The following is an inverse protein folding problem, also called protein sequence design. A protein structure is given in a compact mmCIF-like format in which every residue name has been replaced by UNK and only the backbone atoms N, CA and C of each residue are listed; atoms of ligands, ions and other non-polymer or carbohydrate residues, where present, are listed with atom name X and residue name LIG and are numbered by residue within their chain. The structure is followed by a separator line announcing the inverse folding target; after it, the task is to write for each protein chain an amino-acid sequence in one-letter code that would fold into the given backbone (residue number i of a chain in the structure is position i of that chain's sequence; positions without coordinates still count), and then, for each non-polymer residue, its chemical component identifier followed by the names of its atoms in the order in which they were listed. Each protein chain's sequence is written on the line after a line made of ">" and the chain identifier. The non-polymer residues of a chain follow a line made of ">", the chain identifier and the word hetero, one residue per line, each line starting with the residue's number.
data_IF_262732060063
#
_entry.id   IF_262732060063
#
_cell.length_a   1.000
_cell.length_b   1.000
_cell.length_c   1.000
_cell.angle_alpha   90.00
_cell.angle_beta   90.00
_cell.angle_gamma   90.00
#
_symmetry.space_group_name_H-M   'P 1'
#
loop_
_entity.id
_entity.type
_entity.pdbx_description
1 polymer ?
#
# COMPACT_ATOMS: atom_id res chain seq x y z
N UNK A 1 -43.32 -7.62 35.03
CA UNK A 1 -42.82 -8.25 33.95
C UNK A 1 -42.48 -7.73 33.17
N UNK A 2 -40.92 -7.20 32.81
CA UNK A 2 -40.40 -6.57 31.45
C UNK A 2 -40.26 -7.97 29.86
N UNK A 3 -40.96 -7.63 29.33
CA UNK A 3 -40.77 -8.13 28.11
C UNK A 3 -39.55 -8.34 27.45
N UNK A 4 -38.59 -9.40 27.82
CA UNK A 4 -37.40 -9.10 27.14
C UNK A 4 -37.27 -9.30 25.30
N UNK A 5 -37.59 -8.06 25.16
CA UNK A 5 -37.48 -8.58 23.42
C UNK A 5 -36.13 -9.18 22.83
N UNK A 6 -36.16 -10.22 21.87
CA UNK A 6 -35.43 -11.36 21.32
C UNK A 6 -34.13 -9.96 20.84
N UNK A 7 -33.30 -10.21 21.27
CA UNK A 7 -32.07 -9.90 20.45
C UNK A 7 -31.37 -10.49 19.24
N UNK A 8 -31.77 -9.60 18.51
CA UNK A 8 -31.24 -10.27 17.33
C UNK A 8 -29.94 -10.18 16.87
N UNK A 9 -30.02 -11.17 16.12
CA UNK A 9 -27.75 -11.93 15.27
C UNK A 9 -27.36 -10.63 15.88
N UNK A 10 -25.99 -11.05 16.67
CA UNK A 10 -25.10 -10.03 16.60
C UNK A 10 -24.60 -8.84 15.63
N UNK A 11 -25.22 -7.62 16.43
CA UNK A 11 -24.56 -6.40 15.05
C UNK A 11 -22.73 -6.35 15.38
N UNK A 12 -21.94 -6.32 14.47
CA UNK A 12 -20.58 -5.61 14.67
C UNK A 12 -20.58 -4.50 14.79
N UNK A 13 -18.96 -3.69 15.64
CA UNK A 13 -18.77 -2.59 15.62
C UNK A 13 -18.40 -2.18 14.35
N UNK A 14 -17.39 -3.38 13.53
CA UNK A 14 -16.69 -3.00 12.26
C UNK A 14 -16.72 -3.80 11.44
N UNK A 15 -16.91 -4.27 10.23
CA UNK A 15 -17.03 -5.03 9.46
C UNK A 15 -16.21 -4.67 8.31
N UNK A 16 -14.80 -5.51 8.02
CA UNK A 16 -13.91 -5.46 6.58
C UNK A 16 -14.06 -6.48 5.99
N UNK A 17 -14.35 -5.78 4.44
CA UNK A 17 -14.14 -6.05 3.22
C UNK A 17 -13.06 -6.64 2.92
N UNK A 18 -12.28 -6.97 3.03
CA UNK A 18 -10.57 -7.74 2.53
C UNK A 18 -9.87 -8.02 3.96
N UNK A 19 -9.39 -9.10 4.00
CA UNK A 19 -8.00 -9.00 5.25
C UNK A 19 -6.78 -8.63 4.52
N UNK A 20 -6.62 -7.74 3.83
CA UNK A 20 -5.19 -6.95 3.90
C UNK A 20 -4.66 -6.37 4.68
N UNK A 21 -3.53 -5.92 4.25
CA UNK A 21 -2.83 -5.28 5.54
C UNK A 21 -3.24 -4.19 6.12
N UNK A 22 -3.99 -3.05 5.51
CA UNK A 22 -4.88 -2.25 6.64
C UNK A 22 -5.91 -2.55 6.94
N UNK A 23 -6.58 -3.42 6.65
CA UNK A 23 -7.78 -3.76 7.73
C UNK A 23 -7.57 -4.71 8.65
N UNK A 24 -6.42 -5.70 7.94
CA UNK A 24 -5.91 -6.63 9.47
C UNK A 24 -5.00 -5.39 10.90
N UNK A 25 -4.23 -4.86 10.30
CA UNK A 25 -4.05 -3.07 11.25
C UNK A 25 -4.53 -2.71 11.64
N UNK A 26 -5.78 -2.51 11.31
CA UNK A 26 -7.07 -1.29 11.73
C UNK A 26 -8.06 -2.75 12.42
N UNK A 27 -8.30 -4.10 12.01
CA UNK A 27 -9.01 -4.87 12.92
C UNK A 27 -7.94 -4.69 14.32
N UNK A 28 -6.98 -5.35 14.18
CA UNK A 28 -6.07 -6.14 15.20
C UNK A 28 -6.34 -4.76 16.45
N UNK A 29 -5.67 -3.45 16.08
CA UNK A 29 -5.92 -2.14 16.74
C UNK A 29 -7.36 -2.09 17.75
N UNK A 30 -8.71 -2.08 17.27
CA UNK A 30 -9.90 -1.82 16.87
C UNK A 30 -10.35 -3.14 18.05
N UNK A 31 -10.08 -4.26 18.12
CA UNK A 31 -10.39 -5.40 18.94
C UNK A 31 -9.57 -5.33 19.85
N UNK A 32 -8.06 -4.71 19.88
CA UNK A 32 -7.54 -5.01 21.79
C UNK A 32 -8.40 -3.45 22.07
N UNK A 33 -9.28 -2.54 21.43
CA UNK A 33 -9.56 -1.23 22.07
C UNK A 33 -10.97 -1.96 22.59
N UNK A 34 -11.55 -3.34 22.57
CA UNK A 34 -12.91 -3.73 22.68
C UNK A 34 -14.03 -3.52 21.27
N UNK A 35 -13.53 -2.74 20.22
CA UNK A 35 -14.73 -3.45 19.16
C UNK A 35 -15.25 -4.81 19.15
N UNK A 36 -16.14 -5.21 18.37
CA UNK A 36 -16.75 -5.92 17.66
C UNK A 36 -16.40 -6.25 16.18
N UNK A 37 -15.41 -6.78 15.77
CA UNK A 37 -14.53 -6.95 14.66
C UNK A 37 -14.69 -8.15 14.00
N UNK A 38 -15.65 -7.97 12.56
CA UNK A 38 -15.46 -9.10 11.73
C UNK A 38 -15.33 -9.06 10.21
N UNK A 39 -14.34 -9.85 10.00
CA UNK A 39 -13.56 -9.66 8.52
C UNK A 39 -13.45 -10.73 8.17
N UNK A 40 -14.07 -10.14 6.72
CA UNK A 40 -14.71 -10.77 5.66
C UNK A 40 -13.39 -11.02 4.22
N UNK A 41 -12.42 -12.47 4.11
CA UNK A 41 -11.13 -12.00 3.33
C UNK A 41 -12.04 -13.74 2.14
N UNK A 42 -11.68 -13.17 0.94
CA UNK A 42 -12.11 -14.20 0.41
C UNK A 42 -11.07 -14.97 -0.41
N UNK A 43 -9.93 -14.84 -0.12
CA UNK A 43 -9.15 -15.70 0.13
C UNK A 43 -8.79 -17.04 1.07
N UNK A 44 -8.41 -18.04 1.19
CA UNK A 44 -8.81 -18.97 1.60
C UNK A 44 -7.24 -18.63 2.76
N UNK A 45 -6.39 -18.73 1.49
CA UNK A 45 -4.57 -18.58 1.84
C UNK A 45 -4.28 -17.29 0.68
N UNK A 46 -3.38 -16.54 1.58
CA UNK A 46 -2.68 -15.89 0.73
C UNK A 46 -2.12 -16.12 -0.20
N UNK A 47 -1.27 -15.36 -1.62
CA UNK A 47 -0.69 -16.03 -2.78
C UNK A 47 0.40 -14.78 -2.85
N UNK A 48 1.71 -15.68 -3.15
CA UNK A 48 2.92 -14.32 -3.45
C UNK A 48 2.65 -14.11 -4.65
N UNK A 49 2.80 -12.89 -4.84
CA UNK A 49 2.10 -12.25 -5.86
C UNK A 49 3.59 -10.70 -5.79
N UNK A 50 3.62 -10.34 -7.19
CA UNK A 50 4.59 -9.26 -7.30
C UNK A 50 3.98 -8.49 -6.51
N UNK A 51 4.13 -7.79 -5.88
CA UNK A 51 3.41 -6.40 -4.87
C UNK A 51 4.18 -6.11 -4.08
N UNK A 52 4.01 -4.41 -3.10
CA UNK A 52 4.48 -4.20 -2.48
C UNK A 52 5.38 -4.98 -1.54
N UNK A 53 6.63 -4.92 -1.18
CA UNK A 53 7.34 -5.65 -0.05
C UNK A 53 8.75 -4.64 0.48
N UNK A 54 7.77 -3.46 0.74
CA UNK A 54 8.79 -2.78 1.75
C UNK A 54 8.13 -1.28 1.98
N UNK A 55 8.24 -1.18 3.35
CA UNK A 55 7.36 0.23 3.70
C UNK A 55 8.91 0.77 4.24
N UNK A 56 8.60 2.16 3.64
CA UNK A 56 9.29 3.58 3.97
C UNK A 56 9.25 4.17 5.48
N UNK A 57 10.04 4.65 5.81
CA UNK A 57 11.00 5.15 7.30
C UNK A 57 9.48 5.84 8.06
N UNK A 58 8.24 6.43 6.96
CA UNK A 58 7.19 7.12 7.63
C UNK A 58 6.25 6.07 7.75
N UNK A 59 6.13 5.09 6.87
CA UNK A 59 5.71 3.76 7.21
C UNK A 59 5.73 2.54 8.33
N UNK A 60 7.04 3.21 8.65
CA UNK A 60 7.49 2.27 9.87
C UNK A 60 7.59 3.13 11.23
N UNK A 61 7.17 4.08 11.36
CA UNK A 61 6.32 5.15 12.61
C UNK A 61 5.12 4.32 12.54
N UNK A 62 4.53 4.58 11.24
CA UNK A 62 2.80 3.95 11.25
C UNK A 62 2.75 2.58 11.84
N UNK A 63 3.20 1.94 11.71
CA UNK A 63 3.51 0.47 12.24
C UNK A 63 3.69 0.55 13.85
N UNK A 64 4.68 1.34 14.39
CA UNK A 64 4.98 1.67 15.39
C UNK A 64 3.50 2.08 16.09
N UNK A 65 3.27 2.80 15.95
CA UNK A 65 1.92 3.63 16.27
C UNK A 65 0.62 2.68 16.18
N UNK A 66 0.88 1.58 15.98
CA UNK A 66 -0.75 0.55 15.39
C UNK A 66 0.30 -0.39 16.23
N UNK A 67 1.13 -0.48 17.04
CA UNK A 67 1.69 -1.70 18.23
C UNK A 67 1.59 -2.58 16.56
N UNK A 68 2.62 -2.92 15.46
CA UNK A 68 2.72 -4.16 14.31
C UNK A 68 4.07 -4.04 14.62
N UNK A 69 4.99 -2.86 14.60
CA UNK A 69 6.16 -3.01 14.01
C UNK A 69 7.05 -4.03 15.00
N UNK A 70 7.28 -4.28 16.06
CA UNK A 70 8.11 -5.48 16.95
C UNK A 70 7.52 -6.99 16.05
N UNK A 71 6.10 -7.01 16.18
CA UNK A 71 5.49 -8.30 15.28
C UNK A 71 6.11 -8.80 14.33
N UNK A 72 6.14 -7.61 12.83
CA UNK A 72 6.85 -8.00 12.03
C UNK A 72 8.23 -8.00 12.06
N UNK A 73 9.20 -7.25 12.93
CA UNK A 73 10.34 -7.58 12.90
C UNK A 73 10.84 -8.92 13.51
N UNK A 74 10.22 -9.66 14.41
CA UNK A 74 9.88 -10.91 14.72
C UNK A 74 9.67 -12.22 13.83
N UNK A 75 8.60 -11.95 12.94
CA UNK A 75 8.28 -12.94 12.47
C UNK A 75 8.79 -12.73 10.56
N UNK A 76 8.69 -11.49 10.24
CA UNK A 76 9.19 -11.49 8.67
C UNK A 76 9.63 -10.30 7.94
N UNK A 77 9.91 -9.36 8.54
CA UNK A 77 10.62 -7.84 7.94
C UNK A 77 11.99 -8.05 8.46
N UNK A 78 12.85 -7.67 7.30
CA UNK A 78 14.50 -7.32 7.26
C UNK A 78 14.81 -5.82 7.54
N UNK A 79 15.30 -5.18 8.21
CA UNK A 79 15.76 -3.97 8.19
C UNK A 79 17.22 -2.80 7.06
N UNK A 80 16.10 -2.56 6.13
CA UNK A 80 17.12 -2.24 5.49
C UNK A 80 17.67 -0.33 5.54
N UNK A 81 18.77 -0.10 6.36
CA UNK A 81 18.71 1.34 6.63
C UNK A 81 19.05 1.80 5.86
N UNK A 82 20.00 1.42 4.44
CA UNK A 82 20.59 2.47 3.35
C UNK A 82 19.90 2.46 2.22
N UNK A 83 19.61 3.92 1.47
CA UNK A 83 19.12 3.56 0.00
C UNK A 83 20.04 4.04 -0.83
N UNK A 84 20.53 3.60 -2.13
CA UNK A 84 21.37 3.80 -2.96
C UNK A 84 20.58 4.64 -4.08
N UNK A 85 20.40 5.76 -4.23
CA UNK A 85 19.54 6.29 -5.52
C UNK A 85 20.29 7.10 -6.98
N UNK A 86 21.51 6.29 -7.21
CA UNK A 86 21.89 6.89 -7.83
C UNK A 86 23.13 7.99 -7.83
N UNK A 87 22.78 9.05 -6.60
CA UNK A 87 23.34 10.07 -6.46
C UNK A 87 24.40 9.64 -5.24
N UNK A 88 24.54 8.76 -4.62
CA UNK A 88 25.37 8.34 -3.01
C UNK A 88 24.73 7.69 -2.86
N UNK A 89 24.98 7.01 -1.50
CA UNK A 89 24.48 6.38 -0.38
C UNK A 89 23.81 6.86 1.04
N UNK A 90 22.66 6.74 1.32
CA UNK A 90 22.11 8.01 2.13
C UNK A 90 21.45 6.81 2.93
N UNK A 91 21.81 7.61 4.36
CA UNK A 91 21.56 6.75 5.85
C UNK A 91 20.20 7.45 6.07
N UNK A 92 18.92 6.54 6.66
CA UNK A 92 17.90 6.48 6.61
C UNK A 92 17.61 6.96 7.79
N UNK A 93 18.04 6.23 9.00
CA UNK A 93 17.84 6.86 10.17
C UNK A 93 18.97 8.17 10.65
N UNK A 94 19.65 8.45 9.97
CA UNK A 94 20.19 9.86 10.17
C UNK A 94 19.64 10.72 9.26
N UNK A 95 18.54 10.61 8.16
CA UNK A 95 18.62 12.08 7.32
C UNK A 95 16.98 12.01 7.41
N UNK A 96 16.37 11.03 7.80
CA UNK A 96 14.41 11.10 8.22
C UNK A 96 14.33 11.55 9.22
N UNK A 97 13.17 11.97 9.37
CA UNK A 97 12.44 12.79 10.43
C UNK A 97 12.29 12.02 11.99
N UNK A 98 11.93 10.41 11.02
CA UNK A 98 11.53 9.63 11.95
C UNK A 98 12.56 8.48 12.23
N UNK A 99 13.91 8.86 11.99
CA UNK A 99 15.11 8.24 12.14
C UNK A 99 15.10 7.01 12.31
N UNK A 100 14.22 6.08 11.28
CA UNK A 100 13.99 4.83 11.35
C UNK A 100 14.60 4.05 10.01
N UNK A 101 14.88 3.12 9.61
CA UNK A 101 15.29 2.45 8.41
C UNK A 101 14.10 1.92 7.82
N UNK A 102 13.60 1.80 6.90
CA UNK A 102 12.43 0.89 5.92
C UNK A 102 12.53 -0.68 6.79
N UNK A 103 11.69 -0.93 6.09
CA UNK A 103 11.51 -2.73 6.38
C UNK A 103 11.23 -3.31 5.23
N UNK A 104 11.38 -4.28 5.12
CA UNK A 104 11.13 -5.17 3.79
C UNK A 104 10.77 -6.64 4.60
N UNK A 105 10.01 -6.94 3.46
CA UNK A 105 9.16 -8.52 3.80
C UNK A 105 8.79 -9.28 2.54
N UNK A 106 8.79 -10.60 2.55
CA UNK A 106 7.94 -11.14 1.87
C UNK A 106 6.17 -10.82 1.84
N UNK A 107 5.22 -10.03 1.04
CA UNK A 107 4.39 -9.56 0.94
C UNK A 107 3.07 -10.70 2.03
N UNK A 108 3.01 -11.79 1.35
CA UNK A 108 2.35 -12.80 1.67
C UNK A 108 2.87 -12.94 3.28
N UNK A 109 3.91 -12.82 4.09
CA UNK A 109 3.74 -13.27 4.97
C UNK A 109 3.43 -12.88 6.12
N UNK A 110 4.15 -11.02 5.66
CA UNK A 110 3.11 -9.87 6.18
C UNK A 110 1.64 -10.24 6.33
N UNK A 111 1.05 -10.53 5.52
CA UNK A 111 -0.14 -10.34 5.20
C UNK A 111 -0.73 -11.52 6.02
N UNK A 112 -0.11 -12.81 6.00
CA UNK A 112 -0.42 -14.07 7.27
C UNK A 112 -0.54 -13.44 9.15
N UNK A 113 1.04 -12.93 8.98
CA UNK A 113 1.21 -12.54 10.18
C UNK A 113 0.02 -11.14 10.96
N UNK A 114 -0.07 -10.17 10.29
CA UNK A 114 -1.21 -8.88 10.48
C UNK A 114 -2.96 -9.89 11.01
N UNK A 115 -3.22 -10.80 10.15
CA UNK A 115 -4.43 -11.22 9.87
C UNK A 115 -4.73 -12.04 11.61
N UNK A 116 -3.40 -12.98 11.61
CA UNK A 116 -3.19 -13.55 12.79
C UNK A 116 -2.73 -12.58 13.91
N UNK A 117 -2.62 -11.32 13.82
CA UNK A 117 -2.64 -10.65 15.10
C UNK A 117 -3.49 -10.45 15.16
N UNK A 118 -4.62 -10.05 14.17
CA UNK A 118 -6.33 -9.51 14.34
C UNK A 118 -7.05 -10.55 14.93
N UNK A 119 -7.13 -11.95 14.70
CA UNK A 119 -7.76 -13.14 14.97
C UNK A 119 -7.23 -12.99 16.62
N UNK A 120 -5.42 -12.97 17.13
CA UNK A 120 -5.42 -13.05 18.06
C UNK A 120 -5.88 -11.70 19.44
N UNK A 121 -5.88 -10.49 18.83
CA UNK A 121 -6.40 -10.07 19.45
C UNK A 121 -8.13 -9.28 19.43
N UNK A 122 -8.85 -10.90 18.82
CA UNK A 122 -9.99 -10.75 19.23
C UNK A 122 -11.07 -10.61 18.16
N UNK A 123 -10.62 -10.51 17.03
CA UNK A 123 -11.42 -10.07 15.89
C UNK A 123 -11.74 -11.20 14.87
N UNK A 124 -13.23 -11.73 14.61
CA UNK A 124 -13.55 -12.80 14.09
C UNK A 124 -13.19 -12.74 12.39
N UNK A 125 -12.53 -13.50 12.14
CA UNK A 125 -12.10 -13.89 10.72
C UNK A 125 -12.54 -14.67 10.31
N UNK A 126 -12.93 -14.79 9.14
CA UNK A 126 -13.84 -15.62 7.34
C UNK A 126 -13.26 -15.47 6.48
N UNK A 127 -12.36 -16.67 6.63
CA UNK A 127 -11.72 -17.19 5.02
C UNK A 127 -12.54 -17.46 4.24
N UNK A 128 -12.19 -17.78 2.81
CA UNK A 128 -12.39 -17.97 2.03
C UNK A 128 -14.37 -17.74 1.54
N UNK A 129 -14.45 -16.62 2.04
CA UNK A 129 -16.14 -15.87 1.79
C UNK A 129 -16.34 -14.52 1.02
N UNK A 130 -16.86 -14.85 0.57
CA UNK A 130 -16.70 -13.74 -0.76
C UNK A 130 -18.24 -12.87 -0.75
N UNK A 131 -17.80 -11.67 -0.51
CA UNK A 131 -18.82 -10.24 -0.20
C UNK A 131 -19.08 -10.44 -1.57
N UNK A 132 -20.80 -9.42 -1.60
CA UNK A 132 -22.00 -9.99 -2.52
C UNK A 132 -21.92 -8.37 -2.59
N UNK A 133 -22.71 -7.71 -1.78
CA UNK A 133 -23.05 -6.53 -1.73
C UNK A 133 -22.76 -5.75 -0.64
N UNK A 134 -22.37 -4.13 -0.42
CA UNK A 134 -22.43 -3.56 0.94
C UNK A 134 -23.65 -2.42 0.60
N UNK A 135 -24.46 -2.57 1.57
CA UNK A 135 -25.53 -1.63 1.29
C UNK A 135 -25.56 -0.55 2.90
N UNK A 136 -25.07 0.90 1.98
CA UNK A 136 -24.48 1.86 2.37
C UNK A 136 -25.67 2.37 4.06
N UNK A 137 -25.46 3.36 4.50
CA UNK A 137 -26.74 3.81 4.95
C UNK A 137 -26.18 4.70 7.23
N UNK A 138 -26.90 4.92 7.36
CA UNK A 138 -26.64 4.75 9.05
C UNK A 138 -26.82 3.64 9.80
N UNK A 139 -26.87 2.31 9.50
CA UNK A 139 -26.79 1.37 9.78
C UNK A 139 -25.97 0.38 8.61
N UNK A 140 -24.87 0.32 7.98
CA UNK A 140 -24.35 -0.58 7.32
C UNK A 140 -24.39 -2.17 7.04
N UNK A 141 -24.40 -2.17 5.82
CA UNK A 141 -24.66 -4.25 6.08
C UNK A 141 -23.60 -4.52 4.83
N UNK A 142 -23.42 -5.68 5.15
CA UNK A 142 -22.83 -6.54 4.90
C UNK A 142 -23.29 -7.68 3.72
N UNK A 143 -23.45 -7.73 2.80
CA UNK A 143 -24.20 -9.30 2.31
C UNK A 143 -23.16 -10.24 1.60
N UNK A 144 -23.32 -11.81 2.47
CA UNK A 144 -22.10 -12.89 2.15
C UNK A 144 -23.06 -13.50 1.31
N UNK A 145 -22.50 -14.40 0.10
CA UNK A 145 -22.76 -15.51 -0.38
C UNK A 145 -22.89 -16.58 0.64
N UNK A 146 -24.05 -17.29 0.26
CA UNK A 146 -23.60 -18.54 1.25
C UNK A 146 -23.29 -19.79 0.50
N UNK A 147 -21.93 -20.30 1.38
CA UNK A 147 -21.33 -21.23 1.30
C UNK A 147 -21.64 -21.58 2.24
N UNK A 148 -22.12 -23.36 2.22
CA UNK A 148 -22.06 -24.02 3.30
C UNK A 148 -21.09 -24.58 4.45
N UNK A 149 -21.18 -23.38 5.31
CA UNK A 149 -20.50 -23.52 6.42
C UNK A 149 -21.57 -23.72 7.64
N UNK A 150 -21.26 -24.08 9.12
CA UNK A 150 -22.49 -24.21 10.01
C UNK A 150 -23.15 -23.46 10.49
N UNK A 151 -24.92 -23.80 10.36
CA UNK A 151 -25.60 -22.75 10.44
C UNK A 151 -26.05 -22.30 11.66
N UNK A 152 -25.41 -20.83 11.57
CA UNK A 152 -25.87 -20.06 13.02
C UNK A 152 -26.02 -18.72 12.66
N UNK A 153 -27.66 -18.47 12.22
CA UNK A 153 -27.76 -17.16 12.47
C UNK A 153 -28.28 -16.38 10.87
N UNK A 154 -28.94 -17.48 10.19
CA UNK A 154 -29.49 -17.07 8.86
C UNK A 154 -30.63 -16.78 8.80
N UNK A 155 -30.65 -15.24 7.93
CA UNK A 155 -32.20 -14.88 7.63
C UNK A 155 -32.57 -15.09 6.36
N UNK A 156 -33.77 -15.89 6.41
CA UNK A 156 -33.90 -16.80 4.97
C UNK A 156 -34.66 -15.96 4.04
N UNK A 157 -34.53 -14.77 3.33
CA UNK A 157 -35.15 -14.10 2.72
C UNK A 157 -35.13 -13.64 1.55
N UNK A 158 -35.17 -15.20 0.67
CA UNK A 158 -34.69 -14.86 -0.78
C UNK A 158 -35.33 -16.12 -1.57
N UNK A 159 -35.94 -14.97 -2.81
CA UNK A 159 -37.18 -16.16 -3.27
C UNK A 159 -36.48 -17.51 -4.45
N UNK A 160 -34.64 -17.40 -4.29
CA UNK A 160 -34.32 -18.32 -5.22
C UNK A 160 -33.13 -19.02 -4.37
N UNK A 161 -33.43 -19.90 -3.76
CA UNK A 161 -32.70 -21.12 -3.21
C UNK A 161 -31.23 -20.68 -2.35
N UNK A 162 -30.83 -19.72 -3.05
CA UNK A 162 -29.16 -19.47 -2.72
C UNK A 162 -29.32 -18.49 -1.14
N UNK A 163 -28.91 -19.09 -0.31
CA UNK A 163 -28.44 -18.81 1.29
C UNK A 163 -27.68 -17.53 1.13
N UNK A 164 -28.08 -16.59 1.37
CA UNK A 164 -27.92 -15.05 1.74
C UNK A 164 -27.33 -14.96 2.88
N UNK A 165 -26.34 -14.51 3.57
CA UNK A 165 -26.15 -13.86 5.28
C UNK A 165 -26.41 -12.53 5.12
N UNK A 166 -27.07 -11.69 5.88
CA UNK A 166 -27.14 -10.08 5.91
C UNK A 166 -26.29 -9.95 7.41
N UNK A 167 -25.43 -9.04 7.62
CA UNK A 167 -24.54 -8.70 7.90
C UNK A 167 -25.03 -7.36 8.92
N UNK A 168 -24.98 -6.91 9.92
CA UNK A 168 -25.27 -5.45 10.00
C UNK A 168 -24.21 -4.93 10.92
N UNK A 169 -23.50 -3.53 11.26
CA UNK A 169 -22.64 -3.14 11.67
C UNK A 169 -22.93 -1.79 11.88
N UNK A 170 -21.83 -0.73 12.95
CA UNK A 170 -22.20 1.03 12.28
C UNK A 170 -21.00 1.30 11.92
N UNK A 171 -19.83 0.49 11.46
CA UNK A 171 -19.07 1.30 9.75
C UNK A 171 -18.45 -0.36 9.30
N UNK A 172 -18.45 -0.42 7.78
CA UNK A 172 -17.91 -1.10 6.97
C UNK A 172 -16.68 -0.17 6.56
N UNK A 173 -15.64 -1.42 6.55
CA UNK A 173 -14.56 -0.94 6.20
C UNK A 173 -13.99 -1.64 5.04
N UNK A 174 -14.45 -1.00 3.73
CA UNK A 174 -13.73 -1.53 2.31
C UNK A 174 -12.21 -1.49 2.05
N UNK A 175 -12.07 -2.58 2.37
CA UNK A 175 -10.22 -3.28 2.00
C UNK A 175 -9.72 -3.90 0.63
N UNK A 176 -10.85 -4.27 -0.19
CA UNK A 176 -10.55 -5.50 -1.20
C UNK A 176 -9.50 -4.83 -2.27
N UNK A 177 -9.03 -4.29 -1.66
CA UNK A 177 -8.27 -3.94 -2.77
C UNK A 177 -8.09 -2.74 -4.28
N UNK A 178 -7.01 -2.85 -4.88
CA UNK A 178 -7.36 -1.75 -6.17
C UNK A 178 -8.18 -1.61 -7.26
N UNK A 179 -8.63 -2.91 -7.14
CA UNK A 179 -10.11 -3.09 -8.17
C UNK A 179 -11.64 -3.25 -7.10
N UNK A 180 -11.61 -2.59 -5.95
CA UNK A 180 -12.58 -2.42 -4.93
C UNK A 180 -13.81 -2.40 -5.51
N UNK A 181 -14.76 -3.90 -5.15
CA UNK A 181 -15.77 -3.76 -5.63
C UNK A 181 -16.68 -2.53 -4.81
N UNK A 182 -16.13 -2.65 -3.16
CA UNK A 182 -16.95 -2.02 -2.11
C UNK A 182 -16.91 -0.29 -2.62
N UNK A 183 -15.89 0.26 -3.49
CA UNK A 183 -16.08 1.76 -3.87
C UNK A 183 -17.15 1.89 -5.13
N UNK A 184 -17.31 0.71 -5.88
CA UNK A 184 -18.96 0.55 -6.55
C UNK A 184 -19.95 0.41 -5.74
N UNK A 185 -20.33 -0.65 -5.47
CA UNK A 185 -21.68 -0.84 -4.14
C UNK A 185 -21.95 0.43 -3.35
N UNK A 186 -20.75 1.44 -2.70
CA UNK A 186 -21.26 2.55 -2.23
C UNK A 186 -21.42 3.58 -3.07
N UNK A 187 -21.12 3.79 -4.31
CA UNK A 187 -20.97 4.50 -5.26
C UNK A 187 -19.92 6.03 -4.74
N UNK A 188 -19.00 5.26 -4.88
CA UNK A 188 -17.77 5.91 -4.32
C UNK A 188 -16.92 6.93 -6.40
N UNK A 189 -16.79 8.01 -6.56
CA UNK A 189 -16.43 8.32 -7.87
C UNK A 189 -14.87 8.15 -7.18
N UNK A 190 -14.28 7.68 -8.30
CA UNK A 190 -12.72 7.24 -8.52
C UNK A 190 -12.42 8.61 -9.66
N UNK A 191 -10.92 9.01 -9.02
CA UNK A 191 -9.92 9.60 -10.14
C UNK A 191 -9.21 9.00 -10.31
N UNK A 192 -8.68 9.16 -11.53
CA UNK A 192 -7.37 8.39 -12.35
C UNK A 192 -6.25 9.01 -13.05
N UNK A 193 -4.99 9.11 -12.67
CA UNK A 193 -3.91 9.49 -13.55
C UNK A 193 -3.46 8.38 -14.64
N UNK A 194 -3.49 8.63 -15.62
CA UNK A 194 -3.20 7.25 -16.46
C UNK A 194 -1.66 7.16 -16.07
N UNK A 195 -0.86 6.32 -16.48
CA UNK A 195 0.59 6.31 -16.39
C UNK A 195 0.84 5.65 -17.71
N UNK A 196 1.82 6.35 -18.41
CA UNK A 196 2.53 5.47 -19.78
C UNK A 196 3.72 4.94 -19.14
N UNK A 197 3.60 4.27 -18.03
CA UNK A 197 5.03 3.23 -17.15
C UNK A 197 4.12 1.85 -17.02
N UNK A 198 5.08 0.93 -17.39
CA UNK A 198 5.31 -0.61 -16.46
C UNK A 198 6.08 -0.58 -15.31
N UNK A 199 5.54 -1.64 -14.41
CA UNK A 199 5.91 -1.73 -13.66
C UNK A 199 6.69 -3.57 -13.72
N UNK A 200 7.76 -3.96 -13.76
CA UNK A 200 8.29 -5.25 -14.31
C UNK A 200 8.80 -6.01 -12.70
N UNK A 201 8.84 -7.12 -12.29
CA UNK A 201 9.40 -7.55 -10.90
C UNK A 201 9.23 -9.00 -10.88
N UNK A 202 10.87 -9.16 -9.96
CA UNK A 202 11.07 -10.13 -10.32
C UNK A 202 11.33 -10.98 -8.71
N UNK A 203 11.15 -12.54 -7.75
CA UNK A 203 12.01 -12.54 -6.77
C UNK A 203 13.06 -13.53 -7.28
N UNK A 204 14.64 -12.91 -6.72
CA UNK A 204 15.64 -13.29 -7.19
C UNK A 204 16.39 -13.97 -5.87
N UNK A 205 16.63 -15.49 -6.00
CA UNK A 205 18.20 -15.45 -4.83
C UNK A 205 19.51 -15.40 -5.30
N UNK A 206 20.91 -15.78 -5.22
CA UNK A 206 21.85 -15.77 -5.42
C UNK A 206 22.18 -14.43 -6.18
N UNK A 207 21.86 -12.79 -5.35
CA UNK A 207 22.06 -11.85 -5.33
C UNK A 207 23.33 -11.20 -5.02
N UNK A 208 24.13 -10.79 -5.34
CA UNK A 208 25.62 -10.21 -5.00
C UNK A 208 25.62 -8.36 -4.77
N UNK A 209 24.45 -8.13 -3.42
CA UNK A 209 24.39 -6.64 -3.48
C UNK A 209 23.98 -6.76 -2.00
N UNK A 210 24.45 -5.93 -1.41
CA UNK A 210 24.24 -5.71 -0.18
C UNK A 210 22.84 -5.89 0.66
N UNK A 211 22.76 -6.67 1.62
CA UNK A 211 21.41 -7.09 2.22
C UNK A 211 21.17 -5.21 2.91
N UNK A 212 21.41 -4.51 3.35
CA UNK A 212 21.81 -3.69 4.29
C UNK A 212 20.97 -2.20 2.82
N UNK A 213 20.79 -2.58 1.71
CA UNK A 213 21.00 -1.31 0.65
C UNK A 213 19.81 -1.37 0.44
N UNK A 214 18.84 -0.52 -0.30
CA UNK A 214 18.08 -0.65 -0.93
C UNK A 214 18.32 -0.30 -2.32
N UNK A 215 18.37 0.00 -3.58
CA UNK A 215 18.50 0.23 -4.73
C UNK A 215 17.46 0.81 -5.35
N UNK A 216 17.49 2.48 -5.90
CA UNK A 216 16.82 3.06 -6.07
C UNK A 216 16.22 4.05 -7.44
N UNK A 217 17.22 3.46 -8.09
CA UNK A 217 18.04 4.31 -9.08
C UNK A 217 17.29 4.85 -10.77
N UNK A 218 17.01 6.10 -10.59
CA UNK A 218 16.37 6.40 -11.86
C UNK A 218 17.21 6.97 -13.03
N UNK A 219 17.01 6.67 -14.17
CA UNK A 219 17.68 6.92 -15.60
C UNK A 219 16.93 7.98 -16.33
N UNK A 220 17.16 8.95 -16.44
CA UNK A 220 15.97 10.12 -17.40
C UNK A 220 16.32 10.12 -18.67
N UNK A 221 17.49 9.33 -19.11
CA UNK A 221 17.86 9.36 -20.79
C UNK A 221 16.80 8.18 -21.61
N UNK A 222 16.52 7.25 -20.77
CA UNK A 222 15.45 6.46 -21.00
C UNK A 222 14.25 6.40 -20.15
N UNK A 223 13.96 7.36 -19.44
CA UNK A 223 13.06 7.34 -18.75
C UNK A 223 12.62 6.38 -17.81
N UNK A 224 13.40 5.54 -17.15
CA UNK A 224 13.43 4.40 -16.59
C UNK A 224 13.57 4.34 -14.85
N UNK A 225 13.10 3.61 -14.01
CA UNK A 225 13.43 3.33 -12.87
C UNK A 225 14.01 2.18 -12.27
N UNK A 226 15.18 1.91 -11.66
CA UNK A 226 15.54 0.10 -11.50
C UNK A 226 15.68 -0.12 -9.82
N UNK A 227 15.09 -0.98 -9.56
CA UNK A 227 15.13 -1.25 -7.59
C UNK A 227 15.71 -2.80 -7.85
N UNK A 228 16.15 -2.73 -6.36
CA UNK A 228 16.68 -3.96 -5.51
C UNK A 228 16.51 -3.72 -4.44
N UNK A 229 15.64 -4.43 -3.51
CA UNK A 229 15.22 -4.54 -2.42
C UNK A 229 15.39 -5.94 -1.63
N UNK A 230 16.27 -5.74 -1.01
CA UNK A 230 16.55 -7.00 -0.23
C UNK A 230 15.97 -7.36 0.54
N UNK A 231 15.27 -8.71 0.96
CA UNK A 231 14.69 -9.35 2.05
C UNK A 231 15.33 -10.67 2.81
N UNK A 232 14.94 -10.66 3.80
CA UNK A 232 15.76 -11.96 4.90
C UNK A 232 15.88 -13.33 4.18
N UNK A 233 17.22 -13.27 4.54
CA UNK A 233 17.75 -14.74 3.67
C UNK A 233 19.05 -14.17 2.96
N UNK A 234 18.83 -15.24 1.44
CA UNK A 234 19.46 -14.29 0.47
C UNK A 234 18.30 -14.14 -0.64
N UNK A 235 17.66 -13.49 -0.59
CA UNK A 235 16.10 -13.07 -1.44
C UNK A 235 16.67 -11.36 -1.49
N UNK A 236 15.93 -11.13 -2.82
CA UNK A 236 16.28 -9.79 -3.36
C UNK A 236 15.01 -9.40 -4.08
N UNK A 237 13.68 -8.84 -4.36
CA UNK A 237 12.99 -8.36 -5.47
C UNK A 237 13.39 -7.36 -6.00
N UNK A 238 13.69 -7.61 -7.11
CA UNK A 238 14.33 -7.13 -8.38
C UNK A 238 12.83 -6.18 -9.15
N UNK A 239 13.21 -4.87 -9.44
CA UNK A 239 12.07 -3.88 -10.22
C UNK A 239 12.33 -3.17 -11.29
N UNK A 240 12.34 -2.87 -12.33
CA UNK A 240 12.04 -2.46 -13.76
C UNK A 240 11.08 -1.46 -14.04
N UNK A 241 11.16 -0.26 -13.47
CA UNK A 241 10.09 0.32 -14.41
C UNK A 241 10.41 0.59 -15.51
N UNK A 242 9.75 0.93 -17.05
CA UNK A 242 10.01 1.47 -18.07
C UNK A 242 8.35 1.75 -18.91
N UNK A 243 8.83 2.94 -19.65
CA UNK A 243 8.03 3.20 -20.58
C UNK A 243 7.60 2.31 -21.94
N UNK A 244 5.88 2.21 -21.91
CA UNK A 244 4.89 1.82 -22.36
C UNK A 244 5.12 1.51 -23.77
N UNK A 245 6.13 2.35 -24.24
CA UNK A 245 6.40 2.51 -25.64
C UNK A 245 7.60 1.84 -25.92
N UNK A 246 8.40 1.07 -25.16
CA UNK A 246 9.51 0.28 -25.46
C UNK A 246 8.60 -0.92 -26.27
N UNK A 247 6.98 -0.80 -25.98
CA UNK A 247 6.88 -2.06 -27.59
C UNK A 247 6.59 -3.10 -26.65
N UNK A 248 6.93 -3.99 -25.53
CA UNK A 248 7.44 -4.98 -25.04
C UNK A 248 6.57 -5.37 -23.59
N UNK A 249 6.63 -6.76 -23.29
CA UNK A 249 5.82 -6.75 -22.07
C UNK A 249 6.64 -7.56 -21.24
N UNK A 250 7.53 -6.88 -20.05
CA UNK A 250 8.44 -7.91 -19.18
C UNK A 250 7.69 -8.84 -18.27
N UNK A 251 7.42 -9.82 -18.49
CA UNK A 251 6.50 -11.00 -17.81
C UNK A 251 6.77 -12.69 -18.65
N UNK A 252 6.65 -13.04 -17.63
CA UNK A 252 6.91 -14.86 -17.52
C UNK A 252 8.40 -15.11 -18.17
N UNK A 253 8.62 -16.62 -17.77
CA UNK A 253 9.76 -16.79 -17.13
C UNK A 253 10.80 -16.64 -19.11
N UNK A 254 10.40 -16.52 -19.95
CA UNK A 254 10.81 -16.55 -21.45
C UNK A 254 11.42 -14.95 -21.60
N UNK A 255 10.99 -13.87 -20.35
CA UNK A 255 11.33 -12.57 -20.50
C UNK A 255 12.57 -12.57 -19.31
N UNK A 256 12.75 -12.95 -18.49
CA UNK A 256 13.49 -13.01 -17.22
C UNK A 256 15.01 -12.18 -17.67
N UNK A 257 15.81 -13.49 -18.76
CA UNK A 257 17.40 -12.57 -19.29
C UNK A 257 17.09 -10.99 -19.89
N UNK A 258 15.99 -10.64 -20.76
CA UNK A 258 15.51 -9.60 -21.12
C UNK A 258 15.44 -8.56 -19.68
N UNK A 259 14.83 -9.14 -18.65
CA UNK A 259 14.81 -8.06 -17.59
C UNK A 259 15.47 -7.78 -17.20
N UNK A 260 16.67 -8.81 -16.76
CA UNK A 260 17.90 -8.34 -16.29
C UNK A 260 18.79 -7.66 -17.13
N UNK A 261 19.13 -8.08 -18.56
CA UNK A 261 19.51 -6.87 -19.45
C UNK A 261 19.00 -5.36 -19.40
N UNK A 262 17.55 -5.32 -19.32
CA UNK A 262 16.93 -3.97 -19.05
C UNK A 262 17.20 -3.48 -17.40
N UNK A 263 17.14 -3.97 -15.99
CA UNK A 263 17.67 -3.78 -15.17
C UNK A 263 19.37 -3.16 -15.69
N UNK A 264 20.16 -4.29 -15.82
CA UNK A 264 21.65 -3.31 -15.63
C UNK A 264 21.88 -2.45 -16.78
N UNK A 265 20.72 -2.37 -18.33
CA UNK A 265 20.57 -0.50 -19.16
C UNK A 265 20.61 0.80 -18.25
N UNK A 266 19.06 0.49 -17.14
CA UNK A 266 19.08 1.47 -16.34
C UNK A 266 19.97 1.43 -15.16
N UNK A 267 20.59 1.04 -14.61
CA UNK A 267 21.71 1.29 -13.57
C UNK A 267 22.79 -0.05 -13.65
N UNK A 268 23.55 0.15 -14.30
CA UNK A 268 24.93 -0.69 -15.06
C UNK A 268 25.43 -1.51 -13.69
N UNK A 269 25.75 -1.22 -12.62
CA UNK A 269 25.89 -1.85 -11.54
C UNK A 269 24.82 -3.87 -11.41
N UNK A 270 23.83 -3.52 -11.82
CA UNK A 270 22.89 -4.40 -11.67
C UNK A 270 23.63 -5.76 -12.28
N UNK A 271 24.51 -5.46 -13.24
CA UNK A 271 25.20 -6.16 -14.18
C UNK A 271 25.64 -7.46 -13.34
N UNK A 272 26.03 -6.71 -12.43
CA UNK A 272 27.39 -7.70 -11.27
C UNK A 272 26.03 -7.86 -10.19
N UNK A 273 25.35 -7.07 -9.76
CA UNK A 273 24.57 -7.89 -8.87
C UNK A 273 23.71 -8.85 -9.21
N UNK A 274 22.50 -9.06 -10.30
CA UNK A 274 21.55 -10.14 -10.68
C UNK A 274 22.09 -10.94 -11.77
N UNK A 275 23.30 -10.62 -12.83
CA UNK A 275 23.26 -11.24 -13.25
C UNK A 275 23.63 -12.75 -13.52
N UNK A 276 24.37 -13.22 -12.50
CA UNK A 276 24.31 -14.59 -12.09
C UNK A 276 22.88 -15.17 -11.04
N UNK A 277 21.90 -14.50 -10.93
CA UNK A 277 20.75 -14.73 -9.70
C UNK A 277 19.56 -15.39 -10.87
N UNK A 278 19.10 -16.07 -9.84
CA UNK A 278 18.21 -17.38 -10.44
C UNK A 278 16.59 -17.00 -9.49
N UNK A 279 15.98 -16.77 -10.40
CA UNK A 279 14.76 -16.16 -9.89
C UNK A 279 13.44 -18.00 -9.39
N UNK A 280 12.80 -17.20 -7.58
CA UNK A 280 12.22 -17.59 -7.38
C UNK A 280 10.54 -17.48 -6.93
N UNK A 281 10.40 -17.01 -7.74
CA UNK A 281 9.00 -16.73 -8.08
C UNK A 281 8.48 -15.94 -9.53
N UNK A 282 7.42 -15.77 -10.25
CA UNK A 282 7.09 -14.72 -11.31
C UNK A 282 7.83 -14.08 -11.58
N UNK A 283 8.30 -13.48 -13.45
CA UNK A 283 8.52 -12.13 -13.69
C UNK A 283 6.79 -12.14 -13.57
N UNK A 284 6.44 -11.02 -13.49
CA UNK A 284 5.24 -10.40 -13.43
C UNK A 284 5.51 -8.84 -14.07
N UNK A 285 4.42 -7.98 -14.39
CA UNK A 285 4.78 -6.95 -14.59
C UNK A 285 2.91 -5.97 -14.97
N UNK A 286 3.08 -5.11 -14.27
CA UNK A 286 1.80 -4.19 -14.13
C UNK A 286 1.68 -3.06 -14.38
N UNK A 287 0.47 -2.28 -14.05
CA UNK A 287 0.70 -0.52 -14.89
C UNK A 287 0.66 -0.19 -13.75
N UNK A 288 1.30 1.08 -13.57
CA UNK A 288 1.97 2.14 -13.06
C UNK A 288 0.73 2.91 -12.52
N UNK A 289 -0.46 3.15 -13.13
CA UNK A 289 -1.21 4.60 -13.03
C UNK A 289 -2.07 4.14 -11.42
N UNK A 290 -2.01 5.73 -11.36
CA UNK A 290 -2.52 5.88 -10.20
C UNK A 290 -4.52 5.77 -10.26
N UNK A 291 -5.28 5.37 -8.68
CA UNK A 291 -6.60 5.64 -8.99
C UNK A 291 -6.52 5.87 -6.97
N UNK A 292 -7.27 6.64 -6.89
CA UNK A 292 -7.79 7.05 -5.81
C UNK A 292 -9.47 7.70 -5.89
N UNK A 293 -9.54 7.59 -4.21
CA UNK A 293 -10.96 8.25 -3.87
C UNK A 293 -11.05 9.66 -3.58
N UNK A 294 -11.61 10.95 -3.38
CA UNK A 294 -11.13 11.93 -2.58
C UNK A 294 -11.50 12.25 -1.25
N UNK A 295 -12.80 11.75 -0.95
CA UNK A 295 -13.17 11.63 -0.16
C UNK A 295 -13.73 9.94 0.42
N UNK A 296 -12.65 9.07 1.02
CA UNK A 296 -13.05 7.95 1.32
C UNK A 296 -13.71 7.57 2.24
N UNK A 297 -14.82 7.72 2.47
CA UNK A 297 -16.07 7.73 3.62
C UNK A 297 -17.24 8.41 3.47
N UNK A 298 -18.19 7.66 2.76
CA UNK A 298 -19.61 8.12 2.70
C UNK A 298 -20.59 6.98 3.26
N UNK A 299 -21.34 7.65 4.20
CA UNK A 299 -22.86 6.74 4.66
C UNK A 299 -22.09 5.24 5.49
N UNK A 300 -21.47 5.38 6.13
CA UNK A 300 -21.20 4.27 7.12
C UNK A 300 -20.51 3.32 6.42
N UNK A 301 -19.87 4.16 5.16
CA UNK A 301 -18.48 3.08 4.68
C UNK A 301 -17.22 3.65 4.29
N UNK A 302 -16.16 3.53 5.13
CA UNK A 302 -14.95 3.83 5.20
C UNK A 302 -13.79 3.28 3.66
N UNK A 303 -13.23 4.06 3.07
CA UNK A 303 -12.21 2.75 2.29
C UNK A 303 -10.95 3.02 2.96
N UNK A 304 -10.02 2.00 2.91
CA UNK A 304 -8.68 1.94 3.51
C UNK A 304 -7.88 1.22 2.08
N UNK A 305 -6.49 1.30 2.27
CA UNK A 305 -5.54 0.68 1.55
C UNK A 305 -5.58 1.35 0.08
N UNK A 306 -5.60 -0.12 -0.96
CA UNK A 306 -5.72 0.39 -2.14
C UNK A 306 -7.02 0.55 -2.31
N UNK A 307 -7.67 0.12 -1.72
CA UNK A 307 -9.41 0.58 -2.15
C UNK A 307 -10.13 2.27 -1.78
N UNK A 308 -8.88 2.26 -1.14
CA UNK A 308 -9.01 4.16 -1.01
C UNK A 308 -7.92 5.14 -2.49
N UNK A 309 -6.92 4.29 -2.10
CA UNK A 309 -5.70 4.87 -2.94
C UNK A 309 -4.90 4.19 -3.93
N UNK A 310 -4.61 3.87 -4.37
CA UNK A 310 -3.32 3.48 -5.19
C UNK A 310 -2.41 4.12 -5.78
N UNK A 311 -1.45 4.33 -5.32
CA UNK A 311 -0.16 5.52 -5.41
C UNK A 311 0.59 4.54 -6.70
N UNK A 312 1.70 5.60 -7.95
CA UNK A 312 2.20 5.29 -8.55
C UNK A 312 3.60 3.76 -7.72
N UNK A 313 3.54 2.72 -7.77
CA UNK A 313 4.76 1.46 -7.35
C UNK A 313 6.08 1.97 -7.56
N UNK A 314 6.42 3.07 -8.13
CA UNK A 314 7.82 3.76 -8.30
C UNK A 314 8.32 4.27 -6.70
N UNK A 315 7.19 4.67 -5.99
CA UNK A 315 8.12 4.90 -5.13
C UNK A 315 7.52 4.65 -3.91
N UNK A 316 7.18 3.70 -3.80
CA UNK A 316 7.09 2.73 -2.64
C UNK A 316 5.89 3.20 -1.39
N UNK A 317 4.89 3.62 -2.02
CA UNK A 317 4.26 4.31 -1.12
C UNK A 317 2.56 3.73 -0.43
N UNK A 318 2.46 2.36 -1.23
CA UNK A 318 1.18 2.20 -1.25
C UNK A 318 0.95 1.52 -0.19
N UNK A 319 2.12 0.79 0.65
CA UNK A 319 2.03 0.44 2.45
C UNK A 319 2.07 1.09 3.44
N UNK A 320 2.42 2.10 2.93
CA UNK A 320 2.32 3.06 4.21
C UNK A 320 1.40 3.88 4.40
N UNK A 321 0.35 3.98 3.17
CA UNK A 321 -0.23 4.79 3.22
C UNK A 321 -1.45 3.50 3.70
N UNK A 322 -1.34 2.57 3.21
CA UNK A 322 -2.03 1.53 4.20
C UNK A 322 -2.46 1.31 5.40
N UNK A 323 -1.28 1.28 6.16
CA UNK A 323 -1.01 1.40 7.78
C UNK A 323 -1.65 3.11 8.32
N UNK A 324 -1.07 3.78 7.61
CA UNK A 324 -1.28 5.71 7.93
C UNK A 324 -2.70 5.73 7.61
N UNK A 325 -3.51 4.45 6.84
CA UNK A 325 -5.26 5.11 6.72
C UNK A 325 -5.64 3.79 7.86
N UNK A 326 -4.84 2.52 8.19
CA UNK A 326 -5.58 2.62 9.33
C UNK A 326 -5.47 3.12 10.90
N UNK A 327 -4.45 3.52 10.77
CA UNK A 327 -4.12 4.35 12.05
C UNK A 327 -4.99 5.44 12.49
N UNK A 328 -5.39 6.37 11.12
CA UNK A 328 -5.73 7.52 10.80
C UNK A 328 -7.82 7.25 11.51
N UNK A 329 -7.92 6.33 10.79
CA UNK A 329 -9.35 5.76 10.83
C UNK A 329 -9.30 5.36 12.32
N UNK A 330 -8.48 4.44 13.02
CA UNK A 330 -8.42 4.06 13.86
C UNK A 330 -8.97 5.08 15.16
N UNK A 331 -7.48 6.09 15.36
CA UNK A 331 -7.56 7.27 16.03
C UNK A 331 -8.85 8.01 15.84
N UNK A 332 -9.55 8.23 14.58
CA UNK A 332 -10.70 9.32 14.68
C UNK A 332 -11.94 8.45 15.56
N UNK A 333 -12.17 7.12 15.40
CA UNK A 333 -13.15 6.17 15.87
C UNK A 333 -12.68 6.04 17.42
N UNK A 334 -11.84 6.23 17.93
CA UNK A 334 -11.48 6.11 19.66
C UNK A 334 -11.90 7.47 20.08
N UNK A 335 -11.37 8.73 19.47
CA UNK A 335 -11.78 9.91 20.11
C UNK A 335 -13.51 10.02 20.01
N UNK A 336 -13.89 9.59 19.49
CA UNK A 336 -15.60 10.06 19.15
C UNK A 336 -16.26 9.37 18.92
N UNK A 337 -17.30 9.58 19.90
CA UNK A 337 -17.99 8.32 19.48
C UNK A 337 -19.67 8.39 18.40
N UNK A 338 -19.28 9.65 18.18
CA UNK A 338 -20.00 9.50 16.32
C UNK A 338 -19.18 9.34 15.15
N UNK A 339 -19.05 8.03 15.40
CA UNK A 339 -18.67 7.70 14.30
C UNK A 339 -18.68 8.37 12.70
N UNK A 340 -19.62 8.65 12.35
CA UNK A 340 -19.87 9.00 11.05
C UNK A 340 -19.27 10.80 10.59
N UNK A 341 -18.66 11.57 11.90
CA UNK A 341 -17.89 12.48 11.82
C UNK A 341 -16.55 12.29 12.46
N UNK A 342 -16.53 11.19 12.46
CA UNK A 342 -15.04 10.39 12.65
C UNK A 342 -14.53 9.81 11.33
N UNK A 343 -15.50 9.56 10.43
CA UNK A 343 -15.27 9.00 9.40
C UNK A 343 -15.20 10.20 8.35
N UNK A 344 -15.27 11.48 8.58
CA UNK A 344 -15.28 12.37 7.45
C UNK A 344 -14.18 13.09 7.76
N UNK A 345 -13.56 12.89 9.21
CA UNK A 345 -12.24 13.59 9.40
C UNK A 345 -11.23 12.43 8.52
N UNK A 346 -11.31 11.33 9.10
CA UNK A 346 -10.54 10.59 8.62
C UNK A 346 -10.35 10.72 6.97
N UNK A 347 -11.34 10.46 6.35
CA UNK A 347 -11.35 11.61 4.68
C UNK A 347 -10.11 12.46 4.42
N UNK A 348 -10.99 13.69 5.57
CA UNK A 348 -10.07 14.44 5.09
C UNK A 348 -8.38 14.38 5.26
N UNK A 349 -8.18 14.10 6.35
CA UNK A 349 -6.54 13.78 6.63
C UNK A 349 -6.07 12.78 5.56
N UNK A 350 -7.17 11.61 5.25
CA UNK A 350 -6.51 10.91 4.26
C UNK A 350 -6.45 11.47 2.65
N UNK A 351 -7.05 12.36 2.31
CA UNK A 351 -6.96 13.12 0.93
C UNK A 351 -5.72 14.70 1.07
N UNK A 352 -6.11 15.01 2.46
CA UNK A 352 -4.30 15.86 2.67
C UNK A 352 -3.51 15.17 2.16
N UNK A 353 -2.96 14.45 2.83
CA UNK A 353 -1.69 13.11 2.91
C UNK A 353 -1.95 12.26 2.10
N UNK A 354 -2.24 11.77 1.14
CA UNK A 354 -2.48 11.21 -0.98
C UNK A 354 -1.58 12.53 -1.50
N UNK A 355 -2.55 14.17 -0.87
CA UNK A 355 -2.17 14.78 -2.44
C UNK A 355 -1.15 15.38 -2.21
N UNK A 356 -0.87 15.21 -0.38
CA UNK A 356 0.91 15.91 -0.41
C UNK A 356 2.36 15.20 -1.21
N UNK A 357 1.72 13.68 -1.30
CA UNK A 357 2.81 12.62 -1.37
C UNK A 357 2.94 13.00 -3.46
N UNK A 358 1.78 12.64 -4.19
CA UNK A 358 1.41 12.74 -5.20
C UNK A 358 1.48 13.66 -5.36
N UNK A 359 1.80 14.93 -5.43
CA UNK A 359 2.05 16.27 -5.71
C UNK A 359 3.76 16.36 -5.70
N UNK A 360 4.34 15.92 -4.67
CA UNK A 360 5.48 15.49 -4.87
C UNK A 360 6.51 14.36 -6.00
N UNK A 361 5.46 13.32 -5.90
CA UNK A 361 6.01 12.09 -6.71
C UNK A 361 6.27 12.24 -7.79
N UNK A 362 4.82 13.39 -8.54
CA UNK A 362 4.97 14.16 -9.91
C UNK A 362 5.93 14.80 -9.90
N UNK A 363 6.35 16.06 -8.93
CA UNK A 363 8.23 16.61 -8.91
C UNK A 363 9.30 15.94 -9.58
N UNK A 364 8.98 14.50 -8.42
CA UNK A 364 10.38 14.19 -8.78
C UNK A 364 10.21 12.97 -10.50
N UNK A 365 9.19 13.05 -10.23
CA UNK A 365 9.48 12.08 -11.72
C UNK A 365 9.09 13.27 -12.64
N UNK A 366 9.21 14.14 -12.92
CA UNK A 366 9.98 15.44 -14.04
C UNK A 366 10.98 15.14 -13.77
N UNK A 367 11.58 15.49 -12.87
CA UNK A 367 12.86 15.93 -12.93
C UNK A 367 14.05 14.83 -13.06
N UNK A 368 13.66 13.27 -12.11
CA UNK A 368 14.26 12.57 -12.12
C UNK A 368 14.29 11.01 -13.54
N UNK A 369 12.73 11.32 -13.88
CA UNK A 369 12.44 10.30 -14.55
C UNK A 369 11.76 10.46 -15.67
N UNK A 370 11.31 11.68 -16.77
CA UNK A 370 11.01 12.51 -17.99
C UNK A 370 11.85 12.76 -18.80
N UNK A 371 12.19 11.60 -19.88
CA UNK A 371 13.33 11.79 -20.76
C UNK A 371 13.10 12.91 -21.56
N UNK A 372 12.01 13.93 -21.61
CA UNK A 372 11.79 15.16 -22.48
C UNK A 372 12.86 15.95 -22.42
N UNK A 373 12.72 16.99 -23.94
CA UNK A 373 13.70 17.89 -23.25
C UNK A 373 13.78 18.66 -23.14
N UNK A 374 11.98 19.22 -22.20
CA UNK A 374 11.37 20.33 -21.31
C UNK A 374 12.29 19.59 -19.82
N UNK A 375 11.84 18.56 -19.54
CA UNK A 375 12.93 17.92 -18.27
C UNK A 375 14.24 17.83 -18.24
N UNK A 376 15.08 17.61 -19.34
CA UNK A 376 16.50 17.46 -19.65
C UNK A 376 16.78 19.46 -19.01
N UNK A 377 16.10 20.25 -19.84
CA UNK A 377 16.51 21.67 -19.50
C UNK A 377 16.58 21.63 -18.01
N UNK A 378 15.08 21.75 -17.21
CA UNK A 378 15.03 21.39 -16.04
C UNK A 378 15.63 21.00 -14.99
N UNK A 379 16.48 19.59 -15.18
CA UNK A 379 17.85 18.95 -14.77
C UNK A 379 18.95 19.56 -14.79
N UNK A 380 19.21 20.42 -16.06
CA UNK A 380 20.35 20.96 -16.50
C UNK A 380 20.94 22.19 -15.07
N UNK A 381 19.45 22.88 -14.77
CA UNK A 381 19.31 24.15 -14.15
C UNK A 381 19.05 23.28 -12.68
N UNK A 382 18.69 22.59 -12.09
CA UNK A 382 18.32 21.62 -10.72
C UNK A 382 19.45 20.99 -10.57
N UNK A 383 20.09 20.05 -11.33
CA UNK A 383 21.45 19.05 -10.32
C UNK A 383 22.35 19.72 -9.94
N UNK A 384 22.78 20.83 -10.84
CA UNK A 384 24.14 21.24 -9.52
C UNK A 384 23.63 21.48 -8.17
N UNK A 385 22.31 22.20 -8.51
CA UNK A 385 22.03 23.44 -7.07
C UNK A 385 21.66 21.72 -5.99
N UNK A 386 21.35 20.99 -6.44
CA UNK A 386 20.79 19.64 -5.84
C UNK A 386 22.24 18.84 -5.23
N UNK A 387 23.66 19.24 -6.01
CA UNK A 387 24.28 18.22 -5.86
C UNK A 387 25.19 18.77 -4.67
N UNK A 388 25.16 20.34 -4.88
CA UNK A 388 25.33 20.99 -3.16
C UNK A 388 25.12 21.26 -2.54
N UNK A 389 23.61 21.21 -2.74
CA UNK A 389 22.44 20.93 -1.32
C UNK A 389 21.49 19.86 -1.96
N UNK A 390 21.52 18.46 -1.18
CA UNK A 390 20.77 17.51 -1.38
C UNK A 390 19.20 17.87 -0.79
N UNK A 391 19.32 18.35 0.31
CA UNK A 391 17.83 18.57 1.10
C UNK A 391 16.87 19.70 0.20
N UNK A 392 17.09 19.64 -0.95
CA UNK A 392 16.72 20.85 -1.95
C UNK A 392 15.47 19.42 -2.65
N UNK A 393 15.49 18.15 -2.34
CA UNK A 393 15.03 16.95 -2.82
C UNK A 393 13.66 16.99 -1.64
N UNK A 394 12.55 17.62 -1.63
CA UNK A 394 11.40 17.12 -0.61
C UNK A 394 11.66 15.93 -0.34
N UNK A 395 11.84 15.64 0.61
CA UNK A 395 11.91 14.11 1.65
C UNK A 395 10.41 13.20 1.51
N UNK A 396 8.80 13.82 1.23
CA UNK A 396 7.54 13.33 1.36
C UNK A 396 8.17 11.99 0.95
N UNK A 397 9.00 11.27 0.27
CA UNK A 397 9.34 9.54 -0.13
C UNK A 397 9.46 9.16 1.20
N UNK A 398 10.82 9.27 1.66
CA UNK A 398 10.86 8.50 3.04
C UNK A 398 10.29 9.19 4.53
N UNK A 399 10.05 10.50 4.52
CA UNK A 399 9.23 11.18 5.78
C UNK A 399 8.21 11.79 5.58
N UNK A 400 7.24 11.19 4.67
CA UNK A 400 6.15 11.01 4.55
C UNK A 400 5.78 12.41 4.55
N UNK A 401 3.93 12.34 4.62
CA UNK A 401 2.81 13.34 3.79
C UNK A 401 3.48 14.88 5.08
N UNK A 402 3.70 14.47 5.96
CA UNK A 402 4.19 15.89 7.17
C UNK A 402 4.59 16.80 6.84
N UNK A 403 5.34 16.39 5.76
CA UNK A 403 6.84 17.29 5.57
C UNK A 403 5.89 18.64 4.60
N UNK A 404 6.60 19.77 4.46
CA UNK A 404 6.70 21.02 4.22
C UNK A 404 6.17 20.98 2.32
N UNK A 405 4.80 21.45 2.09
CA UNK A 405 5.02 21.43 0.87
C UNK A 405 3.86 23.10 0.58
N UNK A 406 4.51 23.53 -0.27
CA UNK A 406 4.42 24.80 -0.74
C UNK A 406 4.93 25.08 -2.29
N UNK A 407 4.77 26.25 -2.69
CA UNK A 407 5.71 26.91 -3.92
C UNK A 407 6.68 27.10 -3.69
N UNK A 408 7.30 27.61 -2.83
CA UNK A 408 8.91 27.74 -2.50
C UNK A 408 9.55 26.30 -2.37
N UNK A 409 8.91 25.22 -1.87
CA UNK A 409 9.52 23.90 -1.81
C UNK A 409 9.22 23.59 -3.27
N UNK A 410 8.60 23.64 -3.74
CA UNK A 410 8.63 23.49 -5.65
C UNK A 410 9.90 24.35 -6.14
N UNK A 411 9.86 25.66 -6.25
CA UNK A 411 10.79 26.56 -6.76
C UNK A 411 12.20 26.12 -6.35
N UNK A 412 12.23 25.51 -5.31
CA UNK A 412 13.90 24.97 -4.44
C UNK A 412 13.75 24.08 -5.46
N UNK A 413 13.30 22.89 -5.35
CA UNK A 413 13.67 21.28 -6.03
C UNK A 413 14.03 22.28 -7.62
N UNK A 414 13.15 22.67 -7.97
CA UNK A 414 13.81 22.80 -9.22
C UNK A 414 14.85 23.92 -9.91
N UNK A 415 15.58 24.30 -8.97
CA UNK A 415 16.42 25.54 -9.04
C UNK A 415 15.82 26.86 -9.39
N UNK A 416 14.71 27.68 -9.03
CA UNK A 416 13.92 28.74 -9.57
C UNK A 416 14.64 29.98 -8.34
N UNK A 417 14.49 29.09 -7.42
CA UNK A 417 15.02 30.11 -6.15
C UNK A 417 16.27 29.16 -5.72
#
# INVERSE_FOLDING_TARGET
>A
MATRTSSGIGSYDIITVGGGIAASALAKAMAERGAKVLMLEREKQFKDRVRGEAIVSWGVAEANELGICGLLKEKCAHEVPLVEAGSGLRDLRATTVQQLPLLSFPHQVMQETLLAAAENAGAEVRRGVSVERVEPGAQPAVVVGGHGGDGRGIDRSGADGNKHERITCRLVVGADGRDSAVRKWAGFSVCEQENDLYMAGVLLTNVRASTEIMYAVFNPEIGTWTGLIPQAGDRSRAYFVYPKTMGYRLQGEAMLGQFIRECARGYAPMADYIGGAKSVGPLASFDASDKWVEHPYKDGVALVGDAAATTDPTYGQGLSFALHAARVLRDELTKDSDWDAAGHRYAEEHERSFHACHAVEGWIRRLFQDPSAEAAALRARAMPLIAEDPTRVPDHIFSGPGMPLNEQVRARLFGEC
#
